data_IF_751936796064
#
_entry.id   IF_751936796064
#
_cell.length_a   1.000
_cell.length_b   1.000
_cell.length_c   1.000
_cell.angle_alpha   90.00
_cell.angle_beta   90.00
_cell.angle_gamma   90.00
#
_symmetry.space_group_name_H-M   'P 1'
#
loop_
_entity.id
_entity.type
_entity.pdbx_description
1 polymer ?
#
# COMPACT_ATOMS: atom_id res chain seq x y z
N UNK A 1 -9.07 2.69 14.09
CA UNK A 1 -9.18 2.66 12.58
C UNK A 1 -7.91 1.96 12.08
N UNK A 2 -7.99 1.32 10.83
CA UNK A 2 -7.55 0.78 10.12
C UNK A 2 -7.46 1.26 8.85
N UNK A 3 -6.29 2.11 8.31
CA UNK A 3 -6.62 2.53 6.83
C UNK A 3 -6.65 2.22 5.35
N UNK A 4 -6.74 0.72 5.57
CA UNK A 4 -6.77 -0.25 4.65
C UNK A 4 -8.14 -0.51 4.04
N UNK A 5 -9.00 -0.46 5.53
CA UNK A 5 -10.48 -0.56 4.40
C UNK A 5 -11.32 0.44 4.08
N UNK A 6 -10.76 1.63 3.76
CA UNK A 6 -11.12 2.24 2.53
C UNK A 6 -10.85 1.94 1.14
N UNK A 7 -10.10 1.41 1.33
CA UNK A 7 -9.83 1.06 -0.63
C UNK A 7 -10.82 -0.61 -0.73
N UNK A 8 -11.70 -0.95 -1.34
CA UNK A 8 -11.72 -1.87 -1.98
C UNK A 8 -10.78 -3.18 -2.30
N UNK A 9 -10.32 -2.31 -3.83
CA UNK A 9 -9.46 -2.95 -4.72
C UNK A 9 -8.14 -1.95 -4.68
N UNK A 10 -7.13 -2.73 -4.93
CA UNK A 10 -5.55 -1.84 -5.32
C UNK A 10 -4.91 -3.20 -6.36
N UNK A 11 -5.29 -2.37 -7.60
CA UNK A 11 -3.93 -3.10 -8.17
C UNK A 11 -2.70 -2.13 -8.77
N UNK A 12 -1.22 -3.23 -9.32
CA UNK A 12 -0.79 -2.47 -9.47
C UNK A 12 0.01 -2.93 -11.14
N UNK A 13 -0.06 -2.17 -12.38
CA UNK A 13 0.07 -2.51 -13.49
C UNK A 13 1.20 -1.92 -14.06
N UNK A 14 1.83 -2.59 -14.94
CA UNK A 14 3.00 -2.25 -15.88
C UNK A 14 2.78 -2.26 -17.42
N UNK A 15 3.06 -1.26 -18.19
CA UNK A 15 2.42 -1.45 -19.11
C UNK A 15 1.09 -1.01 -19.92
N UNK A 16 0.03 -1.34 -18.77
CA UNK A 16 -1.50 -1.66 -18.86
C UNK A 16 -1.68 -2.95 -18.30
N UNK A 17 -0.73 -3.64 -18.18
CA UNK A 17 -0.83 -5.17 -17.99
C UNK A 17 -0.96 -4.98 -15.99
N UNK A 18 -1.83 -5.78 -15.48
CA UNK A 18 -2.12 -6.17 -14.04
C UNK A 18 -0.93 -7.04 -13.74
N UNK A 19 -0.30 -6.79 -13.22
CA UNK A 19 1.16 -7.46 -12.37
C UNK A 19 0.84 -7.89 -11.00
N UNK A 20 -0.05 -7.49 -10.18
CA UNK A 20 -0.71 -7.65 -8.91
C UNK A 20 -1.73 -6.97 -8.49
N UNK A 21 -2.74 -7.53 -7.78
CA UNK A 21 -3.71 -6.88 -7.20
C UNK A 21 -4.59 -7.96 -5.94
N UNK A 22 -4.86 -6.70 -5.54
CA UNK A 22 -5.90 -7.47 -3.98
C UNK A 22 -6.98 -6.72 -3.96
N UNK A 23 -7.94 -7.53 -3.65
CA UNK A 23 -9.48 -7.43 -3.12
C UNK A 23 -9.58 -7.59 -1.57
N UNK A 24 -10.26 -6.88 -1.13
CA UNK A 24 -10.69 -6.83 0.39
C UNK A 24 -9.56 -6.47 1.16
N UNK A 25 -9.07 -5.47 0.92
CA UNK A 25 -7.67 -4.68 0.97
C UNK A 25 -7.25 -4.59 2.54
N UNK A 26 -8.45 -4.25 3.33
CA UNK A 26 -8.58 -4.35 4.80
C UNK A 26 -8.22 -5.86 5.21
N UNK A 27 -8.68 -6.43 5.17
CA UNK A 27 -9.28 -7.87 5.73
C UNK A 27 -7.66 -8.71 5.12
N UNK A 28 -7.45 -8.19 3.79
CA UNK A 28 -6.41 -9.44 3.84
C UNK A 28 -4.97 -8.50 4.15
N UNK A 29 -4.87 -6.91 4.37
CA UNK A 29 -3.73 -6.61 5.27
C UNK A 29 -3.93 -7.30 6.51
N UNK A 30 -4.88 -7.13 7.10
CA UNK A 30 -5.02 -7.44 8.60
C UNK A 30 -4.23 -8.71 8.82
N UNK A 31 -5.30 -9.79 8.05
CA UNK A 31 -4.93 -11.16 8.09
C UNK A 31 -2.89 -11.32 7.99
N UNK A 32 -2.64 -10.38 6.77
CA UNK A 32 -1.03 -10.47 6.46
C UNK A 32 -0.37 -9.76 7.89
N UNK A 33 -1.16 -8.87 8.47
CA UNK A 33 -0.39 -8.22 9.36
C UNK A 33 -0.06 -9.44 10.95
N UNK A 34 -1.19 -10.09 11.42
CA UNK A 34 -1.20 -11.19 11.80
C UNK A 34 -0.27 -12.24 11.44
N UNK A 35 0.34 -12.81 10.56
CA UNK A 35 0.35 -13.89 10.02
C UNK A 35 1.90 -13.52 9.58
N UNK A 36 2.40 -12.32 9.31
CA UNK A 36 3.85 -12.67 8.59
C UNK A 36 4.49 -11.72 9.41
N UNK A 37 4.62 -10.83 10.03
CA UNK A 37 4.68 -9.71 11.28
C UNK A 37 5.43 -10.50 12.71
N UNK A 38 6.70 -9.80 12.75
CA UNK A 38 6.98 -9.65 14.39
C UNK A 38 6.31 -8.68 15.34
N UNK A 39 6.54 -9.02 16.08
CA UNK A 39 6.45 -7.79 17.10
C UNK A 39 6.94 -6.27 16.58
N UNK A 40 8.65 -6.22 16.60
CA UNK A 40 8.81 -5.14 16.11
C UNK A 40 8.56 -4.33 14.47
N UNK A 41 8.53 -5.09 13.63
CA UNK A 41 7.54 -5.07 12.64
C UNK A 41 6.25 -4.44 13.14
N UNK A 42 5.32 -5.02 13.46
CA UNK A 42 3.79 -4.70 13.68
C UNK A 42 3.42 -3.51 14.44
N UNK A 43 4.69 -3.21 15.26
CA UNK A 43 4.85 -1.88 15.57
C UNK A 43 5.23 -0.56 14.88
N UNK A 44 5.77 -0.92 14.10
CA UNK A 44 6.26 0.51 12.71
C UNK A 44 5.24 0.53 12.23
N UNK A 45 3.97 0.05 12.10
CA UNK A 45 3.14 -0.16 11.28
C UNK A 45 1.56 0.74 11.93
N UNK A 46 1.94 1.78 13.00
CA UNK A 46 0.92 2.37 13.85
C UNK A 46 0.51 3.50 12.98
N UNK A 47 1.51 4.04 12.31
CA UNK A 47 1.45 4.95 11.43
C UNK A 47 -0.01 4.69 9.98
N UNK A 48 -0.17 3.38 9.47
CA UNK A 48 -0.44 2.83 8.75
C UNK A 48 -1.99 2.42 9.46
N UNK A 49 -2.37 2.91 10.48
CA UNK A 49 -3.19 2.42 11.48
C UNK A 49 -3.80 0.78 11.77
N UNK A 50 -2.26 0.42 11.76
CA UNK A 50 -2.17 -0.88 12.82
C UNK A 50 -1.61 -0.49 13.98
N UNK A 51 -2.72 -1.21 15.16
CA UNK A 51 -2.39 -1.42 16.29
C UNK A 51 -2.54 -2.72 16.89
N UNK A 52 -1.85 -3.62 17.18
CA UNK A 52 -1.57 -5.08 17.50
C UNK A 52 -2.09 -5.09 18.89
N UNK A 53 -3.19 -6.04 19.81
CA UNK A 53 -3.81 -6.01 20.71
C UNK A 53 -2.96 -6.34 21.94
N UNK A 54 -1.36 -6.10 21.55
CA UNK A 54 -0.95 -5.82 22.97
C UNK A 54 0.36 -4.87 23.22
N UNK A 55 -0.65 -4.01 24.02
CA UNK A 55 0.10 -3.37 25.48
C UNK A 55 -0.99 -3.43 25.82
N UNK A 56 -0.50 -3.43 27.67
CA UNK A 56 -1.13 -3.85 28.70
C UNK A 56 -2.40 -2.99 28.91
N UNK A 57 -3.28 -3.16 29.94
CA UNK A 57 -4.61 -2.58 29.98
C UNK A 57 -4.20 -0.84 30.47
N UNK A 58 -3.10 -0.72 31.06
CA UNK A 58 -3.10 0.34 31.96
C UNK A 58 -3.27 1.84 30.99
N UNK A 59 -3.28 2.15 29.79
CA UNK A 59 -3.20 2.82 29.15
C UNK A 59 -4.02 3.07 28.22
N UNK A 60 -5.41 2.94 28.10
CA UNK A 60 -6.45 3.61 27.20
C UNK A 60 -5.74 4.44 26.00
N UNK A 61 -4.41 5.45 26.45
CA UNK A 61 -4.17 6.31 25.48
C UNK A 61 -3.96 6.63 23.85
N UNK A 62 -3.23 5.05 23.60
CA UNK A 62 -2.21 4.99 22.75
C UNK A 62 -2.46 4.08 21.58
N UNK A 63 -4.01 3.72 21.26
CA UNK A 63 -4.54 2.84 20.04
C UNK A 63 -5.32 3.64 19.26
N UNK A 64 -4.88 5.01 18.87
CA UNK A 64 -5.89 5.72 17.78
C UNK A 64 -4.91 6.08 16.89
N UNK A 65 -4.87 6.78 15.58
CA UNK A 65 -4.11 7.50 15.15
C UNK A 65 -4.70 8.78 15.49
N UNK A 66 -3.06 9.71 15.71
CA UNK A 66 -3.57 10.90 15.99
C UNK A 66 -3.73 11.61 15.33
N UNK A 67 -4.90 12.42 15.94
CA UNK A 67 -6.18 13.26 15.01
C UNK A 67 -5.78 14.47 15.40
N UNK A 68 -5.46 16.07 14.44
CA UNK A 68 -5.63 17.07 14.59
C UNK A 68 -6.63 17.84 14.92
N UNK A 69 -6.59 19.01 15.59
CA UNK A 69 -8.03 19.84 16.35
C UNK A 69 -9.11 20.06 14.89
N UNK A 70 -8.74 20.35 14.03
CA UNK A 70 -9.45 20.19 12.66
C UNK A 70 -9.71 18.53 12.18
N UNK A 71 -9.84 17.19 13.22
CA UNK A 71 -10.12 16.22 12.35
C UNK A 71 -9.47 15.47 11.10
N UNK A 72 -8.14 16.42 10.82
CA UNK A 72 -7.28 15.55 9.82
C UNK A 72 -6.35 15.02 10.34
N UNK A 73 -5.76 13.62 9.52
CA UNK A 73 -4.75 12.83 10.26
C UNK A 73 -4.14 12.36 8.45
N UNK A 74 -2.67 11.88 8.94
CA UNK A 74 -2.16 11.51 7.86
C UNK A 74 -1.38 9.97 8.30
N UNK A 75 -1.42 8.97 7.39
CA UNK A 75 -1.20 8.01 7.11
C UNK A 75 0.18 7.84 5.95
N UNK A 76 0.84 6.38 6.61
CA UNK A 76 1.52 6.18 5.41
C UNK A 76 1.87 4.50 5.38
N UNK A 77 1.32 3.76 4.72
CA UNK A 77 1.53 2.33 4.38
C UNK A 77 2.60 2.29 3.45
N UNK A 78 3.04 0.99 3.80
CA UNK A 78 4.27 0.76 2.83
C UNK A 78 3.67 -0.50 1.76
N UNK A 79 4.23 -0.47 0.83
CA UNK A 79 3.94 -0.93 -0.64
C UNK A 79 3.55 -2.69 -0.40
N UNK A 80 4.51 -3.45 0.02
CA UNK A 80 4.88 -4.44 0.63
C UNK A 80 3.78 -5.33 1.77
N UNK A 81 3.27 -4.44 2.50
CA UNK A 81 1.88 -4.43 3.06
C UNK A 81 0.45 -5.24 1.78
N UNK A 82 0.30 -3.80 0.88
CA UNK A 82 -0.73 -4.01 -0.27
C UNK A 82 -0.56 -5.23 -1.34
N UNK A 83 0.40 -5.72 -1.76
CA UNK A 83 0.74 -6.00 -2.95
C UNK A 83 2.12 -7.03 -2.36
N UNK A 84 1.93 -8.56 -2.75
CA UNK A 84 3.39 -9.48 -3.06
C UNK A 84 4.27 -8.60 -3.97
N UNK A 85 4.05 -8.27 -5.50
CA UNK A 85 5.06 -7.27 -5.73
C UNK A 85 6.03 -6.67 -5.36
N UNK A 86 5.39 -6.02 -4.36
CA UNK A 86 6.48 -4.76 -3.67
C UNK A 86 7.02 -5.75 -2.45
N UNK A 87 6.86 -7.20 -1.97
CA UNK A 87 7.26 -8.04 -1.07
C UNK A 87 8.73 -8.44 -2.23
N UNK A 88 8.33 -9.06 -2.54
CA UNK A 88 9.52 -10.30 -3.11
C UNK A 88 10.53 -9.49 -4.29
N UNK A 89 9.59 -8.61 -5.05
CA UNK A 89 10.50 -8.09 -6.41
C UNK A 89 11.42 -7.20 -6.59
N UNK A 90 12.83 -8.00 -6.33
CA UNK A 90 14.34 -7.16 -6.30
C UNK A 90 14.61 -6.82 -7.64
N UNK A 91 14.42 -7.23 -8.39
CA UNK A 91 14.42 -6.59 -10.29
C UNK A 91 14.24 -4.66 -10.40
N UNK A 92 15.25 -4.82 -11.40
CA UNK A 92 15.22 -3.55 -11.92
C UNK A 92 14.24 -3.09 -12.99
N UNK A 93 13.17 -2.27 -12.85
CA UNK A 93 12.31 -1.85 -13.51
C UNK A 93 12.59 -0.82 -14.69
N UNK A 94 13.13 -1.00 -15.72
CA UNK A 94 13.58 0.07 -17.18
C UNK A 94 12.40 0.09 -17.40
N UNK A 95 12.05 1.79 -18.24
CA UNK A 95 11.53 2.22 -19.07
C UNK A 95 10.11 2.01 -19.25
N UNK A 96 9.57 0.94 -18.14
CA UNK A 96 8.36 0.32 -17.89
C UNK A 96 7.14 1.58 -17.54
N UNK A 97 5.80 2.12 -18.16
CA UNK A 97 4.92 3.09 -17.12
C UNK A 97 4.35 1.96 -16.20
N UNK A 98 4.06 2.38 -15.14
CA UNK A 98 4.18 2.23 -13.71
C UNK A 98 2.86 2.69 -13.13
N UNK A 99 1.58 2.41 -13.18
CA UNK A 99 0.47 2.25 -12.73
C UNK A 99 -0.16 2.13 -11.40
N UNK A 100 -0.97 2.81 -10.54
CA UNK A 100 -1.80 2.66 -9.11
C UNK A 100 -2.90 2.67 -9.37
N UNK A 101 -3.61 1.66 -8.81
CA UNK A 101 -5.46 1.76 -8.95
C UNK A 101 -5.75 1.41 -7.87
N UNK A 102 -6.15 2.63 -7.56
CA UNK A 102 -7.14 2.68 -6.29
C UNK A 102 -9.10 2.71 -6.09
N UNK A 103 -8.88 1.56 -5.84
CA UNK A 103 -10.71 1.79 -5.84
C UNK A 103 -11.37 1.42 -4.63
N UNK A 104 -11.71 3.07 -4.43
CA UNK A 104 -12.10 2.93 -2.70
C UNK A 104 -13.69 2.00 -2.12
N UNK A 105 -13.68 1.66 -1.38
CA UNK A 105 -14.81 1.26 -1.01
C UNK A 105 -16.16 1.87 -0.76
N UNK A 106 -17.50 1.23 -0.87
CA UNK A 106 -18.70 2.12 -1.27
C UNK A 106 -19.24 2.71 0.09
N UNK A 107 -18.71 2.62 1.42
CA UNK A 107 -18.90 3.29 2.70
C UNK A 107 -17.43 3.28 3.47
N UNK A 108 -17.62 3.99 4.44
CA UNK A 108 -16.26 3.96 5.49
C UNK A 108 -16.69 3.14 7.10
N UNK A 109 -17.25 2.16 6.65
CA UNK A 109 -18.09 1.32 8.16
C UNK A 109 -16.61 0.76 8.86
N UNK A 110 -15.85 -0.43 7.78
CA UNK A 110 -15.01 -0.72 8.61
C UNK A 110 -13.91 -0.21 8.98
N UNK A 111 -13.54 1.28 7.91
CA UNK A 111 -12.62 1.75 8.23
C UNK A 111 -12.20 2.80 9.77
N UNK A 112 -13.93 2.93 10.23
CA UNK A 112 -13.96 4.13 11.57
C UNK A 112 -14.89 3.00 12.93
N UNK A 113 -13.39 2.66 14.17
CA UNK A 113 -14.93 1.81 14.84
C UNK A 113 -15.02 3.24 15.70
N UNK A 114 -16.54 3.43 15.38
CA UNK A 114 -17.11 4.91 16.60
C UNK A 114 -17.70 3.95 17.58
N UNK A 115 -17.77 4.33 18.88
CA UNK A 115 -18.48 4.14 20.42
C UNK A 115 -19.72 4.86 20.40
N UNK A 116 -19.98 6.02 19.19
CA UNK A 116 -20.86 6.78 19.06
C UNK A 116 -22.56 6.03 18.10
N UNK A 117 -23.54 6.52 18.62
CA UNK A 117 -24.93 5.94 18.05
C UNK A 117 -24.84 5.54 16.66
N UNK A 118 -25.48 4.44 16.19
CA UNK A 118 -25.30 3.78 14.54
C UNK A 118 -26.40 4.83 13.74
N UNK A 119 -26.68 5.90 14.27
CA UNK A 119 -27.28 6.87 13.41
C UNK A 119 -26.68 7.67 12.33
N UNK A 120 -25.46 8.38 12.32
CA UNK A 120 -24.83 8.53 11.72
C UNK A 120 -23.34 8.04 11.01
N UNK A 121 -23.37 7.37 9.76
CA UNK A 121 -22.49 7.34 8.71
C UNK A 121 -21.49 8.02 8.71
N UNK A 122 -19.76 6.67 9.48
CA UNK A 122 -18.69 7.62 9.58
C UNK A 122 -18.56 8.10 7.84
N UNK A 123 -17.74 8.68 7.68
CA UNK A 123 -17.02 8.96 6.78
C UNK A 123 -15.68 9.65 6.69
N UNK A 124 -15.12 9.43 5.79
CA UNK A 124 -13.22 9.68 5.17
C UNK A 124 -13.25 10.65 4.01
N UNK A 125 -12.70 11.75 4.41
CA UNK A 125 -12.60 12.33 2.79
C UNK A 125 -11.21 12.07 2.67
N UNK A 126 -10.62 12.10 1.46
CA UNK A 126 -9.00 11.52 1.27
C UNK A 126 -8.94 13.30 0.63
N UNK A 127 -8.39 14.36 1.46
CA UNK A 127 -7.47 15.62 0.47
C UNK A 127 -6.48 15.19 -0.35
N UNK A 128 -5.97 14.40 -0.08
CA UNK A 128 -4.29 14.08 -0.45
C UNK A 128 -3.55 12.78 -0.33
N UNK A 129 -3.14 12.29 -1.84
CA UNK A 129 -2.82 10.98 -1.61
C UNK A 129 -1.45 11.08 -2.89
N UNK A 130 -0.21 10.01 -2.04
CA UNK A 130 0.23 10.62 -2.55
C UNK A 130 1.09 9.07 -2.87
N UNK A 131 1.92 8.49 -3.94
CA UNK A 131 2.65 7.36 -4.17
C UNK A 131 3.81 7.72 -4.36
N UNK A 132 4.67 7.25 -3.33
CA UNK A 132 6.52 7.09 -3.15
C UNK A 132 7.34 6.06 -4.03
N UNK A 133 7.59 6.49 -4.93
CA UNK A 133 8.24 5.30 -6.11
C UNK A 133 9.80 5.93 -6.17
N UNK A 134 10.88 4.86 -5.62
CA UNK A 134 12.30 5.23 -5.10
C UNK A 134 12.44 5.46 -7.04
N UNK A 135 13.32 6.52 -7.54
CA UNK A 135 13.64 6.29 -8.96
C UNK A 135 15.38 7.06 -9.08
N UNK A 136 15.61 6.20 -9.05
CA UNK A 136 17.17 5.96 -9.48
C UNK A 136 17.48 6.72 -11.17
N UNK A 137 18.39 8.07 -11.26
CA UNK A 137 18.67 8.61 -12.32
C UNK A 137 20.55 8.10 -12.26
N UNK A 138 20.49 7.82 -13.59
CA UNK A 138 22.03 7.34 -13.97
C UNK A 138 22.45 8.34 -15.17
N UNK A 139 24.10 8.53 -15.21
CA UNK A 139 24.69 9.48 -15.36
C UNK A 139 24.25 9.00 -17.69
N UNK A 140 24.72 9.49 -18.44
CA UNK A 140 24.12 9.29 -19.80
C UNK A 140 24.89 8.16 -20.60
N UNK A 141 25.98 8.02 -19.99
CA UNK A 141 26.80 6.77 -20.58
C UNK A 141 25.84 5.35 -20.07
N UNK A 142 25.56 5.50 -18.55
CA UNK A 142 25.38 4.08 -18.30
C UNK A 142 23.81 4.02 -18.47
N UNK A 143 22.94 5.34 -18.92
CA UNK A 143 21.58 5.40 -19.50
C UNK A 143 22.15 4.43 -20.70
N UNK A 144 22.68 5.06 -21.69
CA UNK A 144 22.95 4.23 -22.76
C UNK A 144 23.48 2.42 -22.54
N UNK A 145 24.29 2.26 -21.58
CA UNK A 145 24.64 1.22 -21.61
C UNK A 145 23.39 -0.08 -20.93
N UNK A 146 22.44 0.60 -20.21
CA UNK A 146 21.31 0.10 -19.99
C UNK A 146 20.60 -0.15 -20.79
N UNK A 147 20.24 0.77 -21.75
CA UNK A 147 18.83 0.57 -22.91
C UNK A 147 19.74 -0.32 -23.66
N UNK A 148 21.07 -0.77 -23.94
CA UNK A 148 21.82 -1.94 -24.57
C UNK A 148 21.27 -2.98 -24.09
N UNK A 149 21.43 -3.56 -22.77
CA UNK A 149 21.25 -4.46 -22.26
C UNK A 149 19.37 -5.13 -22.42
N UNK A 150 18.93 -3.98 -22.29
CA UNK A 150 17.20 -3.80 -22.73
C UNK A 150 16.88 -4.77 -24.04
N UNK A 151 17.45 -3.75 -24.62
CA UNK A 151 17.43 -3.99 -26.03
C UNK A 151 18.15 -5.68 -27.10
N UNK A 152 19.02 -6.16 -26.16
CA UNK A 152 19.50 -7.27 -26.26
C UNK A 152 19.04 -8.15 -25.69
N UNK A 153 17.66 -8.28 -24.79
CA UNK A 153 17.05 -9.36 -24.36
C UNK A 153 15.74 -9.62 -24.80
N UNK A 154 15.34 -8.36 -25.44
CA UNK A 154 14.38 -8.23 -26.29
C UNK A 154 14.29 -8.90 -27.59
N UNK A 155 15.45 -9.43 -28.11
CA UNK A 155 15.52 -10.26 -29.03
C UNK A 155 15.50 -11.61 -29.15
N UNK A 156 15.70 -12.49 -27.74
CA UNK A 156 14.87 -13.71 -28.47
C UNK A 156 13.53 -14.14 -28.04
N UNK A 157 13.16 -15.16 -28.63
CA UNK A 157 11.89 -15.72 -28.73
C UNK A 157 10.57 -14.70 -29.15
N UNK A 158 10.28 -14.89 -30.69
CA UNK A 158 9.19 -15.54 -31.12
C UNK A 158 8.91 -16.65 -31.01
N UNK A 159 7.60 -17.21 -30.26
CA UNK A 159 7.33 -18.21 -30.69
C UNK A 159 6.93 -18.37 -32.19
N UNK A 160 7.23 -19.64 -32.97
CA UNK A 160 7.54 -20.46 -34.11
C UNK A 160 5.55 -20.79 -33.89
N UNK A 161 4.72 -20.32 -34.63
CA UNK A 161 3.36 -21.01 -34.65
C UNK A 161 3.94 -22.27 -35.74
#
# INVERSE_FOLDING_TARGET
MESLFIFREIRYEMNGIVVDSVRNVGLVSTIKSYLSFNENESTLLQNAGWFPKKITPTTRMDKTILVDSNRNFNVCIPMKLLLGFFEDFRKLIINVKQELVLIRSSNDRDAINSDEDESEEPKIDIQILYWRVPHVTVSIPEQLRLNKIVNSTGTSSSPSI
#
